data_IF_691885499928
#
_entry.id   IF_691885499928
#
_cell.length_a   1.000
_cell.length_b   1.000
_cell.length_c   1.000
_cell.angle_alpha   90.00
_cell.angle_beta   90.00
_cell.angle_gamma   90.00
#
_symmetry.space_group_name_H-M   'P 1'
#
loop_
_entity.id
_entity.type
_entity.pdbx_description
1 polymer ?
#
# COMPACT_ATOMS: atom_id res chain seq x y z
N UNK A 1 -5.44 -18.80 -11.76
CA UNK A 1 -5.85 -17.49 -11.55
C UNK A 1 -4.84 -16.16 -11.84
N UNK A 2 -5.25 -15.33 -12.26
CA UNK A 2 -4.04 -14.14 -12.16
C UNK A 2 -4.09 -13.25 -10.85
N UNK A 3 -2.72 -12.99 -10.55
CA UNK A 3 -2.58 -12.38 -9.84
C UNK A 3 -1.74 -11.10 -10.09
N UNK A 4 -1.69 -10.00 -9.19
CA UNK A 4 -1.03 -8.45 -10.07
C UNK A 4 -0.26 -8.10 -8.86
N UNK A 5 0.88 -7.71 -8.56
CA UNK A 5 1.47 -7.37 -7.31
C UNK A 5 2.18 -6.04 -7.70
N UNK A 6 2.38 -4.91 -7.22
CA UNK A 6 2.68 -3.74 -7.37
C UNK A 6 3.74 -3.64 -5.88
N UNK A 7 4.76 -2.78 -6.27
CA UNK A 7 5.62 -1.79 -4.75
C UNK A 7 5.40 -0.59 -4.83
N UNK A 8 5.16 0.17 -4.06
CA UNK A 8 4.64 1.71 -4.14
C UNK A 8 5.53 2.51 -3.24
N UNK A 9 5.64 3.35 -3.56
CA UNK A 9 6.47 4.29 -2.93
C UNK A 9 5.27 5.88 -2.64
N UNK A 10 5.11 6.29 -1.57
CA UNK A 10 4.25 7.52 -1.37
C UNK A 10 4.88 8.03 -0.34
N UNK A 11 4.60 9.50 -1.19
CA UNK A 11 5.22 11.04 -1.01
C UNK A 11 3.98 11.62 -0.32
N UNK A 12 4.73 12.93 0.60
CA UNK A 12 3.79 13.77 1.19
C UNK A 12 3.73 13.72 2.38
N UNK A 13 2.65 14.52 3.00
CA UNK A 13 2.75 14.31 5.08
C UNK A 13 1.48 12.85 4.54
N UNK A 14 2.85 11.79 5.02
CA UNK A 14 2.37 10.64 5.15
C UNK A 14 2.43 9.79 6.58
N UNK A 15 3.54 10.41 7.15
CA UNK A 15 4.05 9.89 8.45
C UNK A 15 3.12 10.34 9.37
N UNK A 16 2.68 10.18 10.82
CA UNK A 16 2.46 10.77 11.80
C UNK A 16 0.93 10.79 11.70
N UNK A 17 -0.07 10.59 10.41
CA UNK A 17 -1.32 10.52 10.09
C UNK A 17 -1.92 9.48 10.20
N UNK A 18 -1.59 8.42 11.03
CA UNK A 18 -2.08 7.27 10.10
C UNK A 18 -2.13 6.69 9.31
N UNK A 19 -1.58 6.51 8.50
CA UNK A 19 -1.34 6.17 7.38
C UNK A 19 -1.17 5.05 7.05
N UNK A 20 -0.39 3.88 7.45
CA UNK A 20 -0.05 2.95 7.95
C UNK A 20 -1.47 2.20 8.56
N UNK A 21 -2.02 2.75 9.07
CA UNK A 21 -3.36 1.68 9.54
C UNK A 21 -4.50 1.64 8.57
N UNK A 22 -4.78 2.96 8.08
CA UNK A 22 -5.92 2.89 6.89
C UNK A 22 -5.59 2.69 5.69
N UNK A 23 -4.09 2.44 5.27
CA UNK A 23 -3.37 1.55 4.74
C UNK A 23 -3.56 -0.17 4.49
N UNK A 24 -3.92 -0.73 5.76
CA UNK A 24 -3.86 -1.97 6.41
C UNK A 24 -5.41 -2.10 6.57
N UNK A 25 -6.28 -1.13 6.74
CA UNK A 25 -7.86 -1.02 6.76
C UNK A 25 -8.82 -1.64 5.71
N UNK A 26 -7.68 -0.46 4.44
CA UNK A 26 -8.11 -0.91 3.49
C UNK A 26 -7.70 -1.72 1.82
N UNK A 27 -6.30 -2.41 2.88
CA UNK A 27 -6.56 -3.45 2.04
C UNK A 27 -7.35 -4.90 2.31
N UNK A 28 -7.36 -4.85 3.86
CA UNK A 28 -8.28 -6.24 4.42
C UNK A 28 -9.98 -5.52 3.55
N UNK A 29 -10.32 -4.91 3.39
CA UNK A 29 -11.28 -4.56 2.92
C UNK A 29 -11.44 -5.11 1.37
N UNK A 30 -10.32 -4.56 0.50
CA UNK A 30 -10.08 -5.03 -0.96
C UNK A 30 -9.81 -6.43 -0.80
N UNK A 31 -9.47 -6.73 0.48
CA UNK A 31 -8.91 -8.46 0.19
C UNK A 31 -7.55 -8.34 -0.61
N UNK A 32 -6.64 -7.43 -0.30
CA UNK A 32 -5.64 -7.72 -1.15
C UNK A 32 -4.48 -8.23 -0.01
N UNK A 33 -3.46 -8.74 0.10
CA UNK A 33 -2.05 -8.89 0.70
C UNK A 33 -1.00 -7.97 0.31
N UNK A 34 -0.25 -8.00 1.36
CA UNK A 34 1.20 -7.62 0.95
C UNK A 34 1.22 -6.83 2.58
N UNK A 35 2.05 -5.35 2.56
CA UNK A 35 2.65 -5.24 3.46
C UNK A 35 2.92 -3.53 3.64
N UNK A 36 3.14 -2.83 4.72
CA UNK A 36 3.38 -1.41 4.93
C UNK A 36 3.88 -0.79 5.64
N UNK A 37 5.02 0.16 5.33
CA UNK A 37 6.02 0.54 6.15
C UNK A 37 6.54 2.17 5.75
N UNK A 38 6.69 2.59 6.79
CA UNK A 38 7.47 3.68 7.09
C UNK A 38 9.32 3.91 6.60
N UNK A 39 9.17 4.69 5.70
CA UNK A 39 11.01 4.93 5.48
C UNK A 39 11.29 6.29 6.16
N UNK A 40 12.81 6.06 6.60
CA UNK A 40 13.59 7.23 6.89
C UNK A 40 13.62 8.35 6.38
N UNK A 41 13.22 8.44 4.99
CA UNK A 41 13.03 9.84 4.63
C UNK A 41 12.01 10.21 4.46
N UNK A 42 11.00 9.90 5.54
CA UNK A 42 9.80 10.11 5.37
C UNK A 42 8.67 9.92 4.54
N UNK A 43 8.83 8.44 3.43
CA UNK A 43 8.09 8.19 2.52
C UNK A 43 7.61 6.65 3.37
N UNK A 44 6.45 6.78 2.74
CA UNK A 44 5.87 5.30 2.82
C UNK A 44 5.85 4.14 2.04
N UNK A 45 6.32 2.80 2.10
CA UNK A 45 6.74 1.85 1.43
C UNK A 45 5.58 0.77 1.48
N UNK A 46 5.02 0.66 0.56
CA UNK A 46 3.81 -0.64 0.09
C UNK A 46 3.85 -1.51 -0.79
N UNK A 47 3.50 -2.83 -0.34
CA UNK A 47 3.67 -3.84 -1.11
C UNK A 47 2.08 -4.20 -1.48
N UNK A 48 1.24 -4.74 -2.75
CA UNK A 48 0.11 -4.83 -2.53
C UNK A 48 0.44 -5.98 -3.68
N UNK A 49 -0.53 -6.74 -3.19
CA UNK A 49 -0.97 -8.57 -4.35
C UNK A 49 -2.23 -8.76 -3.94
N UNK A 50 -2.82 -9.38 -5.54
CA UNK A 50 -4.08 -9.66 -5.35
C UNK A 50 -4.76 -10.01 -6.81
N UNK A 51 -6.13 -10.26 -6.43
CA UNK A 51 -7.01 -10.27 -7.54
C UNK A 51 -6.17 -8.48 -8.45
N UNK A 52 -6.19 -8.24 -9.90
CA UNK A 52 -6.04 -7.19 -10.53
C UNK A 52 -6.39 -5.80 -10.23
N UNK A 53 -8.01 -6.15 -10.02
CA UNK A 53 -8.62 -5.45 -10.25
C UNK A 53 -9.21 -4.20 -8.66
N UNK A 54 -8.81 -5.69 -7.68
CA UNK A 54 -8.84 -4.89 -6.41
C UNK A 54 -7.07 -4.45 -6.14
N UNK A 55 -6.39 -4.72 -6.63
CA UNK A 55 -4.80 -4.33 -6.12
C UNK A 55 -4.77 -2.50 -6.96
N UNK A 56 -5.34 -2.82 -8.27
CA UNK A 56 -5.85 -0.96 -9.11
C UNK A 56 -6.62 -0.86 -8.32
N UNK A 57 -7.72 -0.56 -7.48
CA UNK A 57 -8.45 0.01 -6.58
C UNK A 57 -7.38 0.66 -5.01
N UNK A 58 -6.76 -0.79 -4.46
CA UNK A 58 -6.11 -0.05 -3.81
C UNK A 58 -4.52 0.82 -4.24
N UNK A 59 -4.02 0.59 -4.89
CA UNK A 59 -3.32 2.06 -6.01
C UNK A 59 -4.19 3.20 -5.78
N UNK A 60 -5.21 3.45 -6.46
CA UNK A 60 -6.05 4.30 -6.52
C UNK A 60 -6.56 4.96 -5.24
N UNK A 61 -6.32 4.07 -4.17
CA UNK A 61 -6.71 4.44 -2.82
C UNK A 61 -5.78 5.01 -2.33
N UNK A 62 -4.53 4.75 -2.12
CA UNK A 62 -3.06 5.20 -1.68
C UNK A 62 -2.79 6.79 -2.42
N UNK A 63 -3.67 7.09 -3.42
CA UNK A 63 -3.44 8.62 -4.06
C UNK A 63 -4.22 9.40 -2.64
N UNK A 64 -5.21 9.27 -2.52
CA UNK A 64 -6.23 9.52 -1.12
C UNK A 64 -5.70 9.65 -0.13
N UNK A 65 -5.41 8.29 0.44
CA UNK A 65 -4.87 8.24 1.80
C UNK A 65 -5.41 8.38 3.00
N UNK A 66 -5.08 8.19 4.02
CA UNK A 66 -6.02 8.44 5.61
C UNK A 66 -6.14 10.27 5.70
N UNK A 67 -7.08 10.40 6.48
CA UNK A 67 -8.05 11.57 6.34
C UNK A 67 -7.35 12.43 6.97
N UNK A 68 -6.22 12.41 7.64
CA UNK A 68 -5.00 13.75 7.76
C UNK A 68 -3.94 13.80 7.08
N UNK A 69 -3.53 12.78 5.79
CA UNK A 69 -2.34 12.68 5.23
C UNK A 69 -2.72 13.83 4.06
N UNK A 70 -1.34 14.24 3.11
CA UNK A 70 -1.27 14.91 1.87
C UNK A 70 -0.41 14.03 1.24
N UNK A 71 -0.95 14.01 0.16
CA UNK A 71 -0.27 12.51 -0.37
C UNK A 71 0.40 13.75 -1.91
N UNK A 72 1.43 13.65 -2.30
CA UNK A 72 1.82 14.16 -2.92
C UNK A 72 1.97 13.75 -4.23
N UNK A 73 2.64 12.66 -4.30
CA UNK A 73 2.73 11.72 -5.64
C UNK A 73 3.23 10.19 -4.83
N UNK A 74 2.47 8.82 -5.73
CA UNK A 74 2.93 7.28 -5.72
C UNK A 74 3.39 6.63 -6.94
N UNK A 75 4.76 6.75 -6.27
CA UNK A 75 5.64 6.16 -7.29
C UNK A 75 5.34 4.86 -7.20
N UNK A 76 5.42 4.07 -8.64
CA UNK A 76 4.73 2.49 -8.32
C UNK A 76 4.84 1.76 -9.49
N UNK A 77 5.73 0.83 -8.99
CA UNK A 77 6.03 -0.73 -10.54
C UNK A 77 5.63 -1.77 -10.37
N UNK A 78 5.19 -1.84 -11.05
CA UNK A 78 4.33 -3.91 -11.16
C UNK A 78 5.54 -4.70 -11.15
N UNK A 79 5.18 -5.68 -10.94
CA UNK A 79 6.21 -6.80 -10.26
C UNK A 79 5.78 -8.15 -10.55
N UNK A 80 6.40 -9.37 -10.57
CA UNK A 80 5.74 -10.92 -10.41
C UNK A 80 5.17 -10.77 -9.18
N UNK A 81 3.91 -11.71 -9.03
CA UNK A 81 3.78 -12.06 -7.72
C UNK A 81 4.45 -13.32 -7.09
N UNK A 82 4.44 -12.45 -5.42
CA UNK A 82 5.05 -13.52 -4.96
C UNK A 82 4.73 -14.97 -4.11
N UNK A 83 3.34 -14.67 -3.79
CA UNK A 83 2.89 -15.93 -3.97
C UNK A 83 3.15 -15.65 -1.77
N UNK A 84 3.73 -15.09 -1.14
CA UNK A 84 4.05 -15.39 -0.06
C UNK A 84 3.43 -15.14 0.76
N UNK A 85 2.21 -14.37 0.55
CA UNK A 85 1.63 -13.45 1.66
C UNK A 85 0.21 -13.52 1.86
N UNK A 86 -0.09 -13.89 2.84
CA UNK A 86 -1.40 -14.46 3.12
C UNK A 86 -2.34 -13.64 4.09
N UNK A 87 -2.09 -12.17 4.55
CA UNK A 87 -2.59 -11.15 5.13
C UNK A 87 -2.27 -9.66 4.38
N UNK A 88 -2.12 -8.98 4.89
CA UNK A 88 -2.01 -7.38 5.13
C UNK A 88 -1.51 -7.01 5.87
N UNK A 89 -0.18 -6.35 6.39
CA UNK A 89 0.57 -6.28 7.50
C UNK A 89 1.00 -4.80 7.60
N UNK A 90 0.98 -4.39 8.98
CA UNK A 90 2.13 -3.29 9.12
C UNK A 90 3.11 -3.34 9.38
N UNK A 91 4.52 -3.18 8.81
CA UNK A 91 5.69 -2.85 9.41
C UNK A 91 6.58 -2.32 10.37
N UNK A 92 7.17 -2.19 10.83
CA UNK A 92 8.02 -1.06 11.54
C UNK A 92 9.20 -1.38 11.25
N UNK A 93 10.06 -2.12 10.64
CA UNK A 93 11.03 -1.87 10.17
C UNK A 93 11.55 -2.55 8.94
#
# INVERSE_FOLDING_TARGET
MNKKCIHAIVHGRVQGVYFRDYTRREALRLGVCGWVRNLIDGTVEVLVEGAPEDVDRMLEWLHTGSPMSEVSSVDFQEQAPDNHYSSFVVRYA
#
